data_IF_832336365350
#
_entry.id   IF_832336365350
#
_cell.length_a   1.000
_cell.length_b   1.000
_cell.length_c   1.000
_cell.angle_alpha   90.00
_cell.angle_beta   90.00
_cell.angle_gamma   90.00
#
_symmetry.space_group_name_H-M   'P 1'
#
loop_
_entity.id
_entity.type
_entity.pdbx_description
1 polymer ?
#
# COMPACT_ATOMS: atom_id res chain seq x y z
N UNK A 1 -8.09 -11.49 20.70
CA UNK A 1 -9.21 -10.05 21.71
C UNK A 1 -9.36 -9.25 20.48
N UNK A 2 -10.64 -9.11 20.70
CA UNK A 2 -11.33 -7.59 20.44
C UNK A 2 -10.35 -6.76 20.90
N UNK A 3 -9.71 -5.94 20.50
CA UNK A 3 -8.93 -4.98 21.49
C UNK A 3 -9.93 -3.46 21.22
N UNK A 4 -10.84 -3.22 22.77
CA UNK A 4 -11.20 -2.00 22.11
C UNK A 4 -10.13 -0.69 22.22
N UNK A 5 -9.96 -0.23 21.14
CA UNK A 5 -9.58 0.78 20.54
C UNK A 5 -10.08 2.17 20.98
N UNK A 6 -11.35 2.71 21.70
CA UNK A 6 -12.04 3.02 21.78
C UNK A 6 -11.65 3.76 23.41
N UNK A 7 -11.08 3.36 24.32
CA UNK A 7 -10.69 3.68 25.59
C UNK A 7 -8.98 3.90 25.83
N UNK A 8 -8.37 4.15 26.86
CA UNK A 8 -7.27 4.19 27.44
C UNK A 8 -6.49 5.12 26.48
N UNK A 9 -5.18 5.88 26.49
CA UNK A 9 -4.17 6.32 25.63
C UNK A 9 -4.39 6.00 24.22
N UNK A 10 -4.61 7.51 23.71
CA UNK A 10 -4.65 7.19 22.36
C UNK A 10 -2.88 7.15 21.75
N UNK A 11 -2.31 7.60 22.00
CA UNK A 11 -0.81 7.19 21.85
C UNK A 11 -0.32 5.99 21.25
N UNK A 12 -0.47 4.98 22.67
CA UNK A 12 -0.39 3.64 23.17
C UNK A 12 -1.20 2.52 22.06
N UNK A 13 -2.22 3.44 22.26
CA UNK A 13 -3.10 2.93 20.67
C UNK A 13 -2.57 2.73 19.71
N UNK A 14 -2.41 3.88 19.21
CA UNK A 14 -1.53 4.16 17.99
C UNK A 14 -0.23 3.47 17.46
N UNK A 15 0.76 3.75 18.28
CA UNK A 15 1.73 2.76 18.37
C UNK A 15 1.77 1.02 18.54
N UNK A 16 0.34 0.53 19.43
CA UNK A 16 0.57 -0.55 19.12
C UNK A 16 0.03 -1.34 18.25
N UNK A 17 -0.85 -0.38 17.52
CA UNK A 17 -1.46 -1.25 16.25
C UNK A 17 -0.81 -0.27 15.04
N UNK A 18 -0.07 0.38 14.70
CA UNK A 18 1.04 1.22 13.98
C UNK A 18 2.04 0.51 13.59
N UNK A 19 2.41 -0.22 14.69
CA UNK A 19 4.30 -0.81 14.79
C UNK A 19 4.04 -2.48 14.16
N UNK A 20 2.84 -3.30 14.59
CA UNK A 20 2.70 -4.42 14.16
C UNK A 20 2.44 -4.61 12.33
N UNK A 21 1.73 -3.17 12.25
CA UNK A 21 1.38 -3.02 10.44
C UNK A 21 2.23 -2.62 9.77
N UNK A 22 3.32 -1.82 10.80
CA UNK A 22 4.62 -1.70 9.23
C UNK A 22 5.24 -2.19 9.40
N UNK A 23 5.27 -3.33 10.65
CA UNK A 23 6.33 -4.79 10.58
C UNK A 23 5.39 -5.93 9.20
N UNK A 24 4.42 -5.54 9.16
CA UNK A 24 3.59 -6.20 8.14
C UNK A 24 4.13 -5.86 6.60
N UNK A 25 4.07 -4.45 6.72
CA UNK A 25 4.46 -3.83 5.27
C UNK A 25 5.78 -4.20 4.73
N UNK A 26 6.84 -4.03 5.86
CA UNK A 26 8.45 -4.68 5.77
C UNK A 26 8.37 -5.91 5.33
N UNK A 27 7.98 -7.12 6.12
CA UNK A 27 7.85 -8.07 5.57
C UNK A 27 7.38 -8.43 3.97
N UNK A 28 6.06 -7.98 3.38
CA UNK A 28 6.06 -7.80 2.29
C UNK A 28 6.81 -6.99 1.69
N UNK A 29 7.71 -6.29 1.45
CA UNK A 29 8.83 -5.60 0.80
C UNK A 29 9.73 -6.59 0.73
N UNK A 30 9.95 -7.46 2.03
CA UNK A 30 11.02 -8.01 1.99
C UNK A 30 10.67 -9.61 1.11
N UNK A 31 9.64 -10.03 1.13
CA UNK A 31 9.48 -11.31 0.18
C UNK A 31 9.71 -11.04 -1.04
N UNK A 32 9.40 -9.73 -1.39
CA UNK A 32 9.25 -9.44 -2.92
C UNK A 32 10.82 -9.39 -3.21
N UNK A 33 11.74 -8.62 -2.53
CA UNK A 33 13.36 -8.63 -2.70
C UNK A 33 13.97 -10.11 -2.64
N UNK A 34 13.33 -10.93 -2.19
CA UNK A 34 14.01 -12.38 -1.56
C UNK A 34 13.51 -13.42 -3.41
N UNK A 35 12.35 -13.21 -3.69
CA UNK A 35 12.29 -13.68 -5.22
C UNK A 35 13.19 -13.42 -5.64
N UNK A 36 14.03 -11.44 -6.32
CA UNK A 36 14.57 -11.13 -7.05
C UNK A 36 15.86 -12.22 -6.72
N UNK A 37 16.68 -11.94 -5.49
CA UNK A 37 17.08 -11.86 -5.12
C UNK A 37 17.63 -14.01 -5.13
N UNK A 38 16.80 -14.91 -5.06
CA UNK A 38 16.67 -15.84 -5.15
C UNK A 38 17.12 -16.35 -6.73
N UNK A 39 16.13 -15.62 -7.79
CA UNK A 39 15.93 -15.82 -9.29
C UNK A 39 17.61 -15.61 -9.89
N UNK A 40 18.37 -14.55 -9.19
CA UNK A 40 19.10 -14.51 -9.92
C UNK A 40 20.30 -14.99 -9.32
N UNK A 41 20.37 -15.94 -8.49
CA UNK A 41 21.04 -16.74 -8.04
C UNK A 41 21.36 -18.04 -8.81
N UNK A 42 20.17 -18.99 -9.38
CA UNK A 42 20.08 -19.81 -9.91
C UNK A 42 19.61 -19.50 -11.27
N UNK A 43 19.52 -18.74 -12.03
CA UNK A 43 18.75 -18.30 -13.03
C UNK A 43 19.93 -17.26 -14.18
N UNK A 44 19.29 -16.98 -15.39
CA UNK A 44 19.92 -15.90 -15.87
C UNK A 44 19.42 -15.06 -16.09
N UNK A 45 20.15 -13.80 -16.43
CA UNK A 45 19.10 -12.38 -16.86
C UNK A 45 18.04 -12.17 -17.61
N UNK A 46 17.74 -12.96 -18.03
CA UNK A 46 16.21 -13.09 -18.73
C UNK A 46 15.22 -13.15 -18.30
N UNK A 47 15.47 -14.58 -16.83
CA UNK A 47 14.80 -15.00 -16.10
C UNK A 47 14.34 -14.03 -14.95
N UNK A 48 15.52 -13.67 -14.26
CA UNK A 48 15.36 -12.74 -13.42
C UNK A 48 14.70 -10.56 -14.23
N UNK A 49 15.03 -10.84 -15.25
CA UNK A 49 14.36 -9.62 -15.71
C UNK A 49 12.47 -9.57 -16.12
N UNK A 50 12.49 -11.20 -16.33
CA UNK A 50 11.17 -11.51 -16.34
C UNK A 50 10.04 -11.42 -14.72
N UNK A 51 10.91 -11.68 -13.75
CA UNK A 51 10.27 -11.73 -12.68
C UNK A 51 9.88 -10.15 -12.11
N UNK A 52 11.05 -9.77 -12.36
CA UNK A 52 11.31 -8.19 -11.99
C UNK A 52 9.93 -7.28 -12.49
N UNK A 53 10.05 -7.39 -13.91
CA UNK A 53 8.59 -7.34 -14.02
C UNK A 53 7.56 -7.60 -14.29
N UNK A 54 7.06 -8.84 -14.03
CA UNK A 54 6.15 -9.41 -13.99
C UNK A 54 5.75 -8.91 -11.97
N UNK A 55 6.47 -9.23 -11.22
CA UNK A 55 6.17 -8.85 -10.13
C UNK A 55 5.72 -6.75 -9.76
N UNK A 56 6.24 -6.20 -10.52
CA UNK A 56 6.06 -4.95 -10.83
C UNK A 56 4.40 -4.79 -11.03
N UNK A 57 4.02 -5.65 -11.97
CA UNK A 57 2.39 -5.82 -12.35
C UNK A 57 1.45 -5.96 -11.36
N UNK A 58 2.11 -7.29 -10.71
CA UNK A 58 1.39 -7.76 -9.36
C UNK A 58 1.52 -6.95 -8.06
N UNK A 59 2.52 -6.09 -7.88
CA UNK A 59 2.71 -5.10 -7.15
C UNK A 59 1.70 -4.41 -7.29
N UNK A 60 1.34 -3.65 -8.73
CA UNK A 60 0.69 -2.62 -8.62
C UNK A 60 -1.31 -3.06 -8.57
N UNK A 61 -1.50 -4.37 -8.79
CA UNK A 61 -2.58 -4.87 -8.59
C UNK A 61 -2.62 -5.62 -7.49
N UNK A 62 -1.66 -5.74 -6.30
CA UNK A 62 -2.17 -5.84 -5.23
C UNK A 62 -2.50 -4.66 -4.40
N UNK A 63 -1.32 -3.40 -4.36
CA UNK A 63 -2.00 -2.08 -4.09
C UNK A 63 -3.27 -1.82 -4.25
N UNK A 64 -3.95 -1.82 -5.25
CA UNK A 64 -5.35 -1.41 -5.95
C UNK A 64 -6.42 -2.22 -4.62
N UNK A 65 -6.10 -3.42 -4.51
CA UNK A 65 -6.42 -4.57 -3.64
C UNK A 65 -7.16 -4.38 -2.62
N UNK A 66 -5.20 -3.93 -2.08
CA UNK A 66 -4.94 -3.46 -0.55
C UNK A 66 -6.15 -1.72 -0.47
N UNK A 67 -6.37 -1.36 -1.37
CA UNK A 67 -6.64 0.01 -1.31
C UNK A 67 -8.22 -0.49 -1.35
N UNK A 68 -8.91 -1.07 -2.45
CA UNK A 68 -10.26 -1.18 -2.00
C UNK A 68 -10.25 -2.36 -1.08
N UNK A 69 -9.86 -2.95 -0.30
CA UNK A 69 -9.99 -3.31 1.11
C UNK A 69 -10.63 -2.29 2.09
N UNK A 70 -9.81 -1.29 1.74
CA UNK A 70 -9.76 -0.22 3.26
C UNK A 70 -11.21 0.23 3.67
N UNK A 71 -12.10 -0.52 2.65
CA UNK A 71 -13.64 0.01 3.05
C UNK A 71 -13.91 -0.88 3.45
N UNK A 72 -13.50 -2.47 3.86
CA UNK A 72 -14.18 -3.11 4.46
C UNK A 72 -13.62 -2.91 6.24
N UNK A 73 -12.30 -2.68 6.07
CA UNK A 73 -11.56 -2.24 7.40
C UNK A 73 -12.54 -1.25 8.36
N UNK A 74 -12.57 -0.06 6.91
CA UNK A 74 -13.14 0.91 7.91
C UNK A 74 -14.43 0.40 7.88
N UNK A 75 -15.52 0.05 7.40
CA UNK A 75 -16.83 -0.54 7.46
C UNK A 75 -17.22 -1.09 8.83
N UNK A 76 -16.14 -2.56 8.54
CA UNK A 76 -16.31 -2.99 9.96
C UNK A 76 -15.75 -2.15 10.76
N UNK A 77 -14.71 -1.72 11.42
CA UNK A 77 -14.42 -1.27 12.32
C UNK A 77 -15.89 0.08 12.78
N UNK A 78 -16.05 0.26 12.11
CA UNK A 78 -17.56 1.76 12.89
C UNK A 78 -18.43 0.36 13.04
N UNK A 79 -18.85 -0.78 12.41
CA UNK A 79 -19.94 -1.49 13.32
C UNK A 79 -19.44 -2.17 14.66
N UNK A 80 -18.23 -2.58 14.97
CA UNK A 80 -17.67 -3.19 15.94
C UNK A 80 -17.32 -1.45 16.60
N UNK A 81 -17.23 -0.39 16.34
CA UNK A 81 -17.09 0.52 17.65
C UNK A 81 -18.32 0.95 17.85
N UNK A 82 -19.31 0.49 17.31
CA UNK A 82 -20.54 1.27 17.41
C UNK A 82 -21.35 -0.44 18.27
N UNK A 83 -20.62 -1.27 18.50
CA UNK A 83 -20.69 -2.48 19.27
C UNK A 83 -22.16 -3.62 18.85
N UNK A 84 -22.33 -2.64 17.07
CA UNK A 84 -23.36 -3.83 16.70
C UNK A 84 -22.55 -5.12 15.72
N UNK A 85 -22.39 -5.98 16.64
CA UNK A 85 -22.21 -7.38 16.06
C UNK A 85 -22.95 -7.82 14.60
N UNK A 86 -24.46 -7.87 15.42
CA UNK A 86 -25.22 -8.25 13.41
C UNK A 86 -24.13 -7.31 12.70
N UNK A 87 -24.34 -6.36 12.52
CA UNK A 87 -23.84 -5.52 11.41
C UNK A 87 -22.56 -5.63 10.56
N UNK A 88 -21.41 -5.69 11.94
CA UNK A 88 -20.36 -6.33 11.77
C UNK A 88 -20.00 -7.94 10.85
N UNK A 89 -20.91 -8.40 11.65
CA UNK A 89 -21.46 -10.12 10.87
C UNK A 89 -20.90 -9.95 9.09
N UNK A 90 -22.25 -9.05 9.23
CA UNK A 90 -23.07 -8.82 7.64
C UNK A 90 -21.91 -8.22 6.55
N UNK A 91 -20.93 -7.35 7.17
CA UNK A 91 -20.12 -6.96 6.53
C UNK A 91 -18.96 -7.39 6.67
N UNK A 92 -18.62 -8.38 7.50
CA UNK A 92 -17.83 -9.21 7.11
C UNK A 92 -18.25 -10.32 5.94
N UNK A 93 -19.36 -10.78 6.19
CA UNK A 93 -19.98 -12.09 4.92
C UNK A 93 -19.67 -10.97 3.94
N UNK A 94 -20.24 -9.97 3.58
CA UNK A 94 -20.24 -9.13 2.27
C UNK A 94 -19.31 -8.77 1.90
N UNK A 95 -17.73 -8.82 2.96
CA UNK A 95 -16.61 -8.28 2.19
C UNK A 95 -16.17 -9.46 1.46
N UNK A 96 -16.25 -11.25 2.58
CA UNK A 96 -15.75 -12.25 1.56
C UNK A 96 -16.25 -12.62 0.28
N UNK A 97 -17.64 -12.41 0.58
CA UNK A 97 -18.20 -12.35 -1.08
C UNK A 97 -17.92 -11.62 -1.91
N UNK A 98 -18.00 -10.14 -1.58
CA UNK A 98 -17.99 -9.32 -3.11
C UNK A 98 -15.98 -9.51 -3.60
N UNK A 99 -15.32 -9.56 -2.69
CA UNK A 99 -13.74 -9.64 -3.22
C UNK A 99 -13.51 -11.23 -3.79
N UNK A 100 -14.21 -12.28 -2.78
CA UNK A 100 -14.00 -13.45 -3.52
C UNK A 100 -14.53 -13.66 -4.92
N UNK A 101 -15.68 -13.53 -5.12
CA UNK A 101 -16.28 -13.36 -6.61
C UNK A 101 -16.28 -12.17 -7.48
N UNK A 102 -15.14 -10.81 -7.20
CA UNK A 102 -14.66 -10.17 -7.90
C UNK A 102 -13.08 -10.68 -8.06
N UNK A 103 -12.56 -11.73 -7.15
CA UNK A 103 -11.57 -11.96 -7.91
C UNK A 103 -10.89 -12.68 -8.80
N UNK A 104 -12.37 -13.64 -8.77
CA UNK A 104 -12.07 -14.68 -9.50
C UNK A 104 -12.47 -14.07 -10.84
N UNK A 105 -13.46 -13.29 -11.42
CA UNK A 105 -13.47 -12.24 -12.43
C UNK A 105 -12.28 -11.59 -13.06
N UNK A 106 -11.57 -10.52 -11.88
CA UNK A 106 -10.56 -10.20 -12.39
C UNK A 106 -9.27 -11.33 -12.93
N UNK A 107 -9.33 -12.60 -12.14
CA UNK A 107 -8.20 -13.34 -12.52
C UNK A 107 -8.53 -13.32 -13.98
N UNK A 108 -9.45 -14.11 -14.23
CA UNK A 108 -10.36 -14.27 -15.78
C UNK A 108 -9.80 -13.53 -16.75
N UNK A 109 -9.91 -12.25 -16.16
CA UNK A 109 -9.59 -11.13 -17.19
C UNK A 109 -8.48 -10.66 -17.42
N UNK A 110 -7.42 -10.61 -16.30
CA UNK A 110 -6.21 -10.60 -16.31
C UNK A 110 -5.19 -11.58 -17.28
N UNK A 111 -5.82 -13.22 -17.06
CA UNK A 111 -5.41 -13.96 -17.79
C UNK A 111 -5.79 -13.63 -19.34
N UNK A 112 -6.82 -13.39 -19.70
CA UNK A 112 -7.35 -12.93 -21.36
C UNK A 112 -6.60 -11.84 -21.51
N UNK A 113 -6.21 -10.93 -20.87
CA UNK A 113 -4.93 -9.68 -21.16
C UNK A 113 -3.98 -10.00 -20.77
N UNK A 114 -3.11 -11.06 -20.78
CA UNK A 114 -1.68 -11.14 -20.24
C UNK A 114 -1.41 -10.69 -21.71
N UNK A 115 -1.17 -11.23 -22.71
CA UNK A 115 -0.32 -10.38 -23.88
C UNK A 115 -0.49 -8.87 -24.20
N UNK A 116 -1.27 -8.61 -23.80
CA UNK A 116 -1.71 -6.80 -24.29
C UNK A 116 -1.10 -6.28 -22.85
N UNK A 117 -0.70 -6.85 -21.73
CA UNK A 117 0.09 -6.47 -20.46
C UNK A 117 1.62 -6.74 -20.97
N UNK A 118 1.77 -7.72 -20.86
CA UNK A 118 3.46 -7.86 -21.47
C UNK A 118 3.97 -6.73 -22.49
N UNK A 119 2.80 -6.24 -23.95
CA UNK A 119 3.29 -5.34 -24.64
C UNK A 119 3.57 -4.10 -24.23
N UNK A 120 2.32 -3.50 -23.28
CA UNK A 120 2.31 -2.39 -22.67
C UNK A 120 3.44 -1.38 -21.71
N UNK A 121 4.08 -2.96 -20.61
CA UNK A 121 4.97 -2.85 -19.91
C UNK A 121 6.49 -2.94 -20.98
N UNK A 122 6.32 -3.10 -22.26
CA UNK A 122 7.76 -3.01 -23.08
C UNK A 122 8.50 -4.20 -22.28
N UNK A 123 8.53 -5.50 -22.20
CA UNK A 123 9.30 -6.25 -22.19
C UNK A 123 10.22 -6.46 -22.90
N UNK A 124 11.44 -6.67 -22.85
CA UNK A 124 12.61 -7.00 -23.48
C UNK A 124 11.99 -8.72 -24.68
N UNK A 125 12.58 -8.70 -25.48
CA UNK A 125 11.95 -9.94 -26.03
C UNK A 125 12.35 -11.51 -25.80
N UNK A 126 13.35 -11.44 -25.08
CA UNK A 126 14.28 -12.39 -24.31
C UNK A 126 13.22 -12.83 -23.01
N UNK A 127 12.87 -11.94 -22.19
CA UNK A 127 12.09 -11.89 -21.28
C UNK A 127 10.23 -12.64 -21.32
N UNK A 128 10.11 -12.06 -22.78
CA UNK A 128 8.57 -12.21 -22.94
C UNK A 128 7.87 -13.85 -22.39
N UNK A 129 8.48 -14.53 -22.69
CA UNK A 129 8.07 -15.60 -22.14
C UNK A 129 7.98 -16.36 -20.70
N UNK A 130 8.95 -15.78 -19.69
CA UNK A 130 8.89 -15.67 -18.39
C UNK A 130 8.09 -15.24 -17.83
N UNK A 131 7.75 -14.02 -18.44
CA UNK A 131 7.32 -12.90 -17.87
C UNK A 131 5.57 -13.20 -18.28
N UNK A 132 5.39 -13.72 -19.09
CA UNK A 132 4.37 -14.50 -19.80
C UNK A 132 3.72 -15.73 -18.55
N UNK A 133 4.49 -16.50 -18.35
CA UNK A 133 4.39 -17.66 -17.58
C UNK A 133 3.99 -17.02 -16.16
N UNK A 134 5.36 -16.07 -15.51
CA UNK A 134 4.75 -15.60 -13.90
C UNK A 134 3.80 -15.16 -14.24
N UNK A 135 3.36 -14.18 -15.03
CA UNK A 135 1.82 -13.67 -15.21
C UNK A 135 0.87 -14.55 -15.10
N UNK A 136 0.49 -15.20 -15.67
CA UNK A 136 -0.31 -16.59 -16.04
C UNK A 136 -0.67 -16.88 -14.49
N UNK A 137 0.61 -17.56 -14.31
CA UNK A 137 0.36 -18.09 -12.53
C UNK A 137 -0.08 -17.60 -11.28
N UNK A 138 0.32 -15.62 -11.46
CA UNK A 138 0.20 -15.28 -10.54
C UNK A 138 -1.43 -14.64 -10.72
N UNK A 139 -1.86 -14.20 -12.03
CA UNK A 139 -3.32 -13.93 -12.21
C UNK A 139 -3.94 -15.32 -11.78
N UNK A 140 -3.83 -16.39 -12.07
CA UNK A 140 -4.74 -17.48 -11.52
C UNK A 140 -4.42 -17.39 -10.12
N UNK A 141 -3.32 -16.98 -9.40
CA UNK A 141 -3.82 -17.05 -7.64
C UNK A 141 -3.94 -15.52 -7.33
N UNK A 142 -4.62 -14.73 -7.98
CA UNK A 142 -5.38 -13.31 -7.97
C UNK A 142 -6.30 -13.74 -6.65
N UNK A 143 -7.12 -14.49 -6.69
CA UNK A 143 -8.17 -14.84 -5.42
C UNK A 143 -7.32 -15.68 -4.53
N UNK A 144 -5.94 -15.87 -4.32
CA UNK A 144 -5.54 -16.09 -3.14
C UNK A 144 -4.87 -14.76 -2.43
N UNK A 145 -3.66 -14.13 -3.03
CA UNK A 145 -3.89 -12.53 -2.79
C UNK A 145 -4.99 -11.79 -2.48
N UNK A 146 -6.09 -12.07 -3.10
CA UNK A 146 -7.19 -11.38 -2.77
C UNK A 146 -7.62 -11.41 -0.65
N UNK A 147 -7.95 -13.09 -0.76
CA UNK A 147 -8.30 -13.96 0.18
C UNK A 147 -7.25 -13.41 1.67
N UNK A 148 -5.88 -13.56 0.93
CA UNK A 148 -4.88 -13.04 2.15
C UNK A 148 -5.54 -11.14 2.85
N UNK A 149 -5.48 -10.24 1.51
CA UNK A 149 -6.04 -9.20 1.48
C UNK A 149 -6.69 -8.72 2.43
N UNK A 150 -8.14 -9.03 2.17
CA UNK A 150 -9.48 -9.15 2.97
C UNK A 150 -9.43 -9.73 4.08
N UNK A 151 -8.73 -10.78 5.14
CA UNK A 151 -8.79 -11.24 5.80
C UNK A 151 -7.65 -10.25 6.43
N UNK A 152 -6.84 -9.61 6.21
CA UNK A 152 -6.11 -9.01 7.05
C UNK A 152 -6.58 -6.91 7.59
N UNK A 153 -7.65 -7.11 6.26
CA UNK A 153 -8.35 -6.18 6.18
C UNK A 153 -9.90 -6.22 7.08
N UNK A 154 -10.27 -7.59 7.74
CA UNK A 154 -11.24 -7.73 8.76
C UNK A 154 -10.97 -7.99 9.65
N UNK A 155 -9.25 -8.18 10.10
CA UNK A 155 -8.59 -8.19 11.16
C UNK A 155 -8.10 -6.69 11.79
N UNK A 156 -8.18 -5.82 11.00
CA UNK A 156 -7.83 -4.30 10.93
C UNK A 156 -8.98 -3.80 11.49
N UNK A 157 -10.53 -3.96 10.75
CA UNK A 157 -11.30 -3.31 10.95
C UNK A 157 -12.38 -3.75 12.82
N UNK A 158 -11.25 -5.41 13.07
CA UNK A 158 -11.85 -5.71 14.36
C UNK A 158 -10.67 -4.97 15.45
N UNK A 159 -9.87 -4.46 15.22
CA UNK A 159 -8.84 -3.90 15.88
C UNK A 159 -7.45 -4.43 16.02
N UNK A 160 -7.34 -5.74 15.35
CA UNK A 160 -6.19 -6.78 15.78
C UNK A 160 -5.13 -6.05 14.59
N UNK A 161 -4.20 -5.34 14.62
CA UNK A 161 -2.90 -5.65 13.43
C UNK A 161 -2.08 -6.42 13.72
N UNK A 162 -2.28 -7.26 15.05
CA UNK A 162 -0.46 -8.22 15.12
C UNK A 162 -1.02 -9.62 14.08
N UNK A 163 -2.59 -10.11 14.11
CA UNK A 163 -2.65 -11.37 13.53
C UNK A 163 -2.28 -11.05 11.73
N UNK A 164 -2.47 -10.12 11.41
CA UNK A 164 -2.15 -9.94 9.94
C UNK A 164 -0.36 -10.00 9.95
N UNK A 165 0.37 -9.60 11.11
CA UNK A 165 1.70 -9.64 10.86
C UNK A 165 1.81 -10.48 10.58
N UNK A 166 1.61 -11.81 11.70
CA UNK A 166 1.73 -13.25 11.54
C UNK A 166 1.91 -14.00 10.74
N UNK A 167 0.55 -13.69 9.87
CA UNK A 167 0.02 -14.34 8.65
C UNK A 167 0.87 -13.92 7.74
N UNK A 168 1.49 -12.66 7.24
CA UNK A 168 2.51 -11.91 6.67
C UNK A 168 3.79 -13.18 6.84
N UNK A 169 4.73 -13.19 8.10
CA UNK A 169 5.59 -13.73 7.92
C UNK A 169 6.04 -15.24 8.17
N UNK A 170 4.55 -15.75 8.03
CA UNK A 170 4.39 -17.09 7.77
C UNK A 170 4.69 -17.25 6.46
N UNK A 171 3.47 -16.14 5.37
CA UNK A 171 3.66 -15.96 4.33
C UNK A 171 5.36 -16.28 3.58
N UNK A 172 6.12 -15.24 4.20
CA UNK A 172 7.55 -14.74 3.57
C UNK A 172 8.14 -15.89 3.94
N UNK A 173 7.85 -16.30 5.07
CA UNK A 173 9.06 -17.84 5.34
C UNK A 173 8.44 -18.88 4.61
N UNK A 174 7.69 -18.89 4.26
CA UNK A 174 6.61 -20.21 3.17
C UNK A 174 7.42 -19.66 2.17
N UNK A 175 7.39 -18.27 1.14
CA UNK A 175 7.78 -18.13 0.23
C UNK A 175 9.36 -18.56 0.04
N UNK A 176 10.47 -17.68 0.66
CA UNK A 176 11.80 -17.84 0.69
C UNK A 176 11.96 -19.36 0.72
N UNK A 177 11.07 -20.66 1.46
CA UNK A 177 11.66 -21.66 1.12
C UNK A 177 11.15 -22.79 -0.19
N UNK A 178 9.78 -22.24 -0.17
CA UNK A 178 9.29 -22.78 -1.70
C UNK A 178 9.86 -22.24 -3.29
N UNK A 179 10.98 -20.82 -2.72
CA UNK A 179 11.53 -20.09 -4.03
C UNK A 179 12.59 -20.77 -4.20
N UNK A 180 13.55 -21.73 -2.90
CA UNK A 180 15.05 -22.29 -3.25
C UNK A 180 14.44 -23.76 -3.45
N UNK A 181 12.84 -23.72 -3.14
CA UNK A 181 12.43 -25.27 -3.99
C UNK A 181 12.44 -25.50 -5.07
N UNK A 182 11.57 -24.45 -5.63
CA UNK A 182 11.22 -24.43 -7.00
C UNK A 182 12.19 -23.96 -8.27
N UNK A 183 13.16 -22.91 -7.81
CA UNK A 183 13.76 -22.36 -8.34
C UNK A 183 15.26 -23.06 -8.41
N UNK A 184 15.69 -23.31 -6.89
CA UNK A 184 16.97 -23.78 -6.32
C UNK A 184 16.90 -25.25 -6.97
N UNK A 185 16.01 -26.17 -6.59
CA UNK A 185 16.01 -27.54 -6.65
C UNK A 185 15.20 -28.43 -8.01
N UNK A 186 14.51 -27.66 -8.07
CA UNK A 186 13.14 -27.74 -9.28
C UNK A 186 13.71 -26.86 -10.65
N UNK A 187 14.65 -25.98 -10.59
CA UNK A 187 14.83 -25.21 -11.75
C UNK A 187 13.62 -25.22 -12.88
N UNK A 188 12.35 -24.54 -11.85
CA UNK A 188 11.07 -23.90 -12.56
C UNK A 188 11.47 -22.42 -12.68
N UNK A 189 12.40 -21.38 -12.62
CA UNK A 189 12.66 -20.47 -12.99
C UNK A 189 11.35 -19.40 -12.77
N UNK A 190 11.27 -18.57 -13.51
CA UNK A 190 10.13 -17.53 -13.06
C UNK A 190 8.53 -18.49 -13.08
N UNK A 191 7.98 -19.66 -13.39
CA UNK A 191 7.23 -19.99 -12.82
C UNK A 191 6.96 -20.47 -11.62
N UNK A 192 8.87 -20.82 -10.98
CA UNK A 192 8.41 -21.28 -9.32
C UNK A 192 8.68 -20.28 -9.07
N UNK A 193 9.27 -18.63 -9.19
CA UNK A 193 9.20 -17.54 -8.34
C UNK A 193 7.39 -17.47 -8.08
N UNK A 194 6.65 -17.34 -9.01
CA UNK A 194 5.27 -16.99 -9.20
C UNK A 194 4.46 -18.32 -8.19
N UNK A 195 4.47 -19.43 -8.51
CA UNK A 195 4.07 -20.43 -7.66
C UNK A 195 4.42 -20.39 -6.24
N UNK A 196 5.76 -20.05 -5.61
CA UNK A 196 6.50 -19.73 -4.49
C UNK A 196 5.17 -18.59 -3.72
N UNK A 197 5.25 -17.60 -4.68
CA UNK A 197 4.67 -16.46 -3.92
C UNK A 197 3.07 -16.95 -3.88
N UNK A 198 2.51 -17.25 -4.91
CA UNK A 198 1.09 -17.63 -5.09
C UNK A 198 0.85 -18.68 -3.86
N UNK A 199 1.43 -19.95 -3.42
CA UNK A 199 1.06 -20.82 -2.89
C UNK A 199 1.86 -20.75 -1.00
N UNK A 200 2.74 -19.58 -1.29
CA UNK A 200 2.75 -19.48 0.25
C UNK A 200 1.84 -18.44 0.94
N UNK A 201 1.27 -17.28 -0.10
CA UNK A 201 -0.18 -16.49 0.17
C UNK A 201 -1.48 -17.65 0.37
N UNK A 202 -1.42 -18.88 -0.37
CA UNK A 202 -2.26 -19.96 0.37
C UNK A 202 -2.03 -20.70 1.67
N UNK A 203 -1.04 -20.79 1.96
CA UNK A 203 -0.55 -21.46 3.15
C UNK A 203 -1.20 -20.40 4.34
N UNK A 204 -0.70 -18.86 3.95
CA UNK A 204 -1.10 -18.30 5.02
C UNK A 204 -2.42 -17.98 5.02
N UNK A 205 -3.49 -18.32 3.81
CA UNK A 205 -4.83 -17.78 4.17
C UNK A 205 -5.56 -19.17 5.02
N UNK A 206 -5.05 -20.45 4.75
CA UNK A 206 -5.45 -21.35 5.41
C UNK A 206 -5.16 -21.41 6.97
N UNK A 207 -3.71 -20.98 7.13
CA UNK A 207 -3.57 -20.89 8.48
C UNK A 207 -4.74 -19.77 9.28
N UNK A 208 -4.52 -18.60 8.45
CA UNK A 208 -5.76 -17.39 8.90
C UNK A 208 -6.92 -17.91 9.45
N UNK A 209 -7.36 -18.98 8.22
CA UNK A 209 -8.51 -19.83 8.15
C UNK A 209 -8.84 -20.44 9.64
N UNK A 210 -7.83 -21.12 9.70
CA UNK A 210 -7.83 -22.12 11.31
C UNK A 210 -7.67 -21.54 12.89
N UNK A 211 -6.99 -20.02 12.66
CA UNK A 211 -7.29 -19.19 13.56
C UNK A 211 -8.31 -18.88 13.96
N UNK A 212 -8.69 -18.04 12.53
CA UNK A 212 -10.75 -17.38 13.01
C UNK A 212 -11.58 -18.45 13.75
N UNK A 213 -11.61 -19.93 13.25
CA UNK A 213 -12.19 -21.13 12.70
C UNK A 213 -12.10 -21.62 14.61
N UNK A 214 -11.01 -21.16 15.26
CA UNK A 214 -9.99 -21.50 16.82
C UNK A 214 -10.53 -21.08 17.60
N UNK A 215 -10.69 -18.83 16.92
CA UNK A 215 -10.95 -17.82 17.72
C UNK A 215 -12.44 -18.06 18.60
N UNK A 216 -12.94 -18.29 19.70
CA UNK A 216 -14.08 -17.54 20.30
C UNK A 216 -14.23 -16.24 19.61
N UNK A 217 -14.58 -15.68 18.31
CA UNK A 217 -14.71 -14.21 18.57
C UNK A 217 -15.96 -13.76 18.85
N UNK A 218 -16.43 -12.54 19.30
CA UNK A 218 -17.64 -12.16 20.09
C UNK A 218 -18.71 -12.20 18.85
N UNK A 219 -18.20 -12.57 17.46
CA UNK A 219 -18.68 -12.23 16.18
C UNK A 219 -19.13 -13.45 15.80
N UNK A 220 -20.36 -14.09 15.46
CA UNK A 220 -21.15 -15.56 14.98
C UNK A 220 -21.42 -14.97 13.36
N UNK A 221 -20.79 -15.83 12.68
CA UNK A 221 -20.81 -16.09 11.35
C UNK A 221 -21.83 -16.81 10.72
N UNK A 222 -23.34 -16.10 10.13
CA UNK A 222 -24.34 -17.10 9.52
C UNK A 222 -24.23 -17.19 8.28
N UNK A 223 -24.30 -18.95 7.37
CA UNK A 223 -24.56 -18.64 6.07
C UNK A 223 -25.87 -17.19 5.51
N UNK A 224 -26.25 -16.61 6.59
CA UNK A 224 -27.13 -15.34 5.87
C UNK A 224 -25.95 -13.98 5.50
N UNK A 225 -25.44 -14.29 6.15
CA UNK A 225 -24.27 -12.62 6.45
C UNK A 225 -23.46 -12.58 5.03
N UNK A 226 -23.31 -13.44 4.72
CA UNK A 226 -22.53 -13.98 3.17
C UNK A 226 -23.64 -13.50 1.60
N UNK A 227 -24.93 -13.98 2.09
CA UNK A 227 -25.81 -13.39 0.91
C UNK A 227 -25.57 -11.32 0.56
N UNK A 228 -24.71 -11.20 -0.55
CA UNK A 228 -25.39 -9.70 -1.24
C UNK A 228 -26.29 -8.77 -0.89
N UNK A 229 -25.71 -7.91 0.24
CA UNK A 229 -26.37 -6.68 0.76
C UNK A 229 -26.12 -5.36 0.10
N UNK A 230 -27.00 -5.07 -0.42
CA UNK A 230 -26.86 -3.31 -1.40
C UNK A 230 -26.32 -2.33 -0.77
N UNK A 231 -26.43 -2.16 0.69
CA UNK A 231 -26.35 -1.69 1.40
C UNK A 231 -24.78 -1.59 1.95
N UNK A 232 -24.57 -2.77 2.35
CA UNK A 232 -23.56 -3.13 3.14
C UNK A 232 -22.08 -3.48 1.46
N UNK A 233 -22.64 -3.63 0.48
CA UNK A 233 -21.66 -3.03 -0.79
C UNK A 233 -21.14 -2.03 -1.09
N UNK A 234 -22.38 -0.91 -0.84
CA UNK A 234 -22.50 -0.02 -1.44
C UNK A 234 -21.38 0.77 -0.21
N UNK A 235 -21.80 0.60 1.00
CA UNK A 235 -20.68 1.19 2.17
C UNK A 235 -19.20 1.07 1.59
N UNK A 236 -18.82 -0.63 1.45
CA UNK A 236 -18.02 -1.03 1.07
C UNK A 236 -17.11 -0.16 0.20
N UNK A 237 -17.68 -0.23 -1.14
CA UNK A 237 -17.31 0.45 -2.34
C UNK A 237 -17.34 1.81 -2.50
N UNK A 238 -18.28 2.66 -1.84
CA UNK A 238 -17.94 4.01 -1.33
C UNK A 238 -16.55 4.54 -0.51
N UNK A 239 -16.07 3.58 -0.37
CA UNK A 239 -14.79 3.95 0.66
C UNK A 239 -13.53 3.03 -0.20
N UNK A 240 -13.73 2.41 -0.29
CA UNK A 240 -12.63 1.70 -0.93
C UNK A 240 -12.57 1.76 -2.59
N UNK A 241 -13.25 1.99 -3.42
CA UNK A 241 -12.99 2.49 -5.24
C UNK A 241 -12.63 4.18 -4.82
N UNK A 242 -12.44 5.04 -3.97
CA UNK A 242 -12.04 6.29 -4.00
C UNK A 242 -10.22 6.38 -3.39
N UNK A 243 -9.86 4.68 -2.29
CA UNK A 243 -8.60 4.63 -2.36
C UNK A 243 -7.80 3.54 -3.13
N UNK A 244 -8.43 2.92 -3.95
CA UNK A 244 -7.92 2.32 -5.08
C UNK A 244 -7.62 2.98 -6.05
N UNK A 245 -8.24 3.79 -6.32
CA UNK A 245 -7.97 4.95 -7.51
C UNK A 245 -6.88 5.90 -6.78
N UNK A 246 -7.09 6.14 -5.74
CA UNK A 246 -5.72 7.25 -5.12
C UNK A 246 -4.68 6.46 -5.42
N UNK A 247 -4.44 4.95 -4.86
CA UNK A 247 -3.32 3.94 -4.91
C UNK A 247 -2.96 4.07 -6.44
N UNK A 248 -3.56 3.04 -7.06
CA UNK A 248 -3.28 3.25 -8.42
C UNK A 248 -2.78 4.31 -9.16
N UNK A 249 -3.45 6.15 -8.87
CA UNK A 249 -2.65 7.25 -9.57
C UNK A 249 -1.83 7.79 -9.10
N UNK A 250 -1.09 6.78 -8.00
CA UNK A 250 0.30 7.21 -7.25
C UNK A 250 0.85 6.59 -7.88
N UNK A 251 0.87 5.27 -8.22
CA UNK A 251 1.94 4.26 -9.18
C UNK A 251 1.84 4.81 -10.69
N UNK A 252 0.91 5.23 -11.11
CA UNK A 252 0.85 6.03 -12.50
C UNK A 252 2.02 7.47 -12.55
N UNK A 253 2.21 8.16 -11.57
CA UNK A 253 2.88 8.62 -11.04
C UNK A 253 4.22 8.78 -11.08
N UNK A 254 4.79 7.59 -10.33
CA UNK A 254 5.91 7.06 -9.94
C UNK A 254 6.08 6.85 -11.51
N UNK A 255 5.77 5.97 -12.46
CA UNK A 255 6.14 5.51 -13.30
C UNK A 255 6.17 6.74 -14.44
N UNK A 256 5.19 7.85 -14.37
CA UNK A 256 5.46 9.30 -15.22
C UNK A 256 7.08 9.63 -15.12
N UNK A 257 7.33 10.01 -13.98
CA UNK A 257 8.16 10.40 -13.17
C UNK A 257 9.73 9.56 -13.71
N UNK A 258 9.46 8.14 -13.61
CA UNK A 258 10.64 7.53 -14.13
C UNK A 258 10.42 7.81 -15.72
N UNK A 259 10.05 8.00 -16.42
CA UNK A 259 9.86 7.97 -18.17
C UNK A 259 10.33 9.62 -17.92
N UNK A 260 10.32 10.34 -17.14
CA UNK A 260 11.00 12.11 -17.59
C UNK A 260 12.60 11.28 -16.97
N UNK A 261 12.52 10.87 -16.45
CA UNK A 261 14.18 10.36 -15.88
C UNK A 261 14.77 10.02 -16.93
N UNK A 262 14.41 8.65 -17.94
CA UNK A 262 14.98 7.97 -18.56
C UNK A 262 15.23 8.93 -20.02
N UNK A 263 14.45 10.03 -20.08
CA UNK A 263 14.50 10.73 -21.52
C UNK A 263 15.92 12.17 -20.97
N UNK A 264 16.51 11.83 -19.78
CA UNK A 264 17.41 12.67 -19.13
C UNK A 264 18.86 12.45 -19.74
N UNK A 265 18.58 11.09 -20.00
CA UNK A 265 19.83 9.38 -19.95
C UNK A 265 19.94 8.91 -18.61
N UNK A 266 20.95 7.99 -18.72
CA UNK A 266 21.20 6.53 -18.23
C UNK A 266 21.71 6.87 -16.64
N UNK A 267 22.45 8.04 -16.68
CA UNK A 267 22.73 8.12 -15.48
C UNK A 267 21.69 8.40 -14.57
N UNK A 268 20.91 9.61 -14.70
CA UNK A 268 19.58 9.88 -14.12
C UNK A 268 18.74 8.85 -14.20
N UNK A 269 18.54 8.31 -15.00
CA UNK A 269 17.36 7.36 -14.90
C UNK A 269 17.87 6.27 -14.01
N UNK A 270 18.86 5.64 -13.87
CA UNK A 270 19.94 4.84 -12.64
C UNK A 270 19.42 5.42 -11.27
N UNK A 271 19.82 6.65 -11.30
CA UNK A 271 20.15 7.02 -9.80
C UNK A 271 18.62 7.35 -9.29
N UNK A 272 17.37 8.52 -10.20
CA UNK A 272 15.88 8.03 -9.88
C UNK A 272 15.48 6.65 -9.32
N UNK A 273 15.88 5.61 -10.08
CA UNK A 273 15.38 4.17 -10.48
C UNK A 273 15.69 3.92 -8.93
N UNK A 274 16.94 4.24 -7.78
CA UNK A 274 17.57 3.57 -6.90
C UNK A 274 16.86 4.40 -5.94
N UNK A 275 16.69 5.82 -6.13
CA UNK A 275 16.45 6.39 -4.93
C UNK A 275 14.67 6.32 -5.01
N UNK A 276 14.40 5.68 -5.93
CA UNK A 276 12.26 5.34 -5.20
C UNK A 276 12.07 3.92 -4.84
N UNK A 277 13.17 3.20 -4.86
CA UNK A 277 13.37 2.19 -4.22
C UNK A 277 13.39 2.26 -2.40
N UNK A 278 14.80 3.22 -2.17
CA UNK A 278 14.62 3.84 -0.95
C UNK A 278 13.29 4.46 -0.38
N UNK A 279 13.06 5.38 -1.14
CA UNK A 279 11.97 6.37 -0.38
C UNK A 279 10.83 5.35 -0.27
N UNK A 280 10.36 4.09 -1.46
CA UNK A 280 9.37 3.31 -0.72
C UNK A 280 9.64 2.59 0.53
N UNK A 281 10.87 1.98 0.96
CA UNK A 281 10.98 2.00 2.40
C UNK A 281 10.61 2.69 2.97
N UNK A 282 11.27 4.37 2.68
CA UNK A 282 10.71 5.62 3.77
C UNK A 282 9.24 5.67 4.19
N UNK A 283 8.68 5.32 2.94
CA UNK A 283 7.18 5.85 3.10
C UNK A 283 6.59 4.49 3.22
N UNK A 284 7.04 3.79 3.81
CA UNK A 284 6.12 2.57 5.13
C UNK A 284 5.52 2.85 6.20
N UNK A 285 6.25 4.13 6.92
CA UNK A 285 6.04 4.80 7.79
C UNK A 285 4.32 5.59 7.66
N UNK A 286 4.43 6.55 6.88
CA UNK A 286 3.14 7.50 6.29
C UNK A 286 2.22 6.63 5.81
N UNK A 287 2.27 4.91 4.57
CA UNK A 287 1.40 4.42 4.69
C UNK A 287 1.04 3.49 6.09
N UNK A 288 1.93 3.08 6.72
CA UNK A 288 1.51 2.74 8.41
C UNK A 288 0.19 3.72 9.20
N UNK A 289 0.44 4.84 9.05
CA UNK A 289 -0.34 5.99 9.61
C UNK A 289 -1.86 5.83 9.12
N UNK A 290 -1.41 6.44 7.78
CA UNK A 290 -2.74 6.00 6.85
C UNK A 290 -3.76 5.14 7.02
N UNK A 291 -3.07 3.93 7.27
CA UNK A 291 -3.96 2.81 8.02
C UNK A 291 -4.57 2.40 9.44
N UNK A 292 -3.44 2.87 10.01
CA UNK A 292 -3.80 3.04 11.83
C UNK A 292 -4.80 4.26 12.10
N UNK A 293 -5.04 5.41 11.56
CA UNK A 293 -5.74 6.50 11.75
C UNK A 293 -6.96 6.11 11.14
N UNK A 294 -7.19 5.07 9.87
CA UNK A 294 -8.35 4.64 9.53
C UNK A 294 -9.30 3.94 10.51
N UNK A 295 -8.14 3.02 10.50
CA UNK A 295 -9.15 1.49 11.36
C UNK A 295 -9.31 1.86 12.83
N UNK A 296 -8.42 2.91 13.57
CA UNK A 296 -8.58 3.61 15.10
C UNK A 296 -10.08 4.75 15.16
N UNK A 297 -10.02 5.30 14.02
CA UNK A 297 -10.94 6.74 13.58
C UNK A 297 -12.02 6.20 13.53
N UNK A 298 -11.63 4.52 12.52
CA UNK A 298 -13.69 4.05 12.36
C UNK A 298 -14.11 3.57 14.06
N UNK A 299 -13.44 2.78 14.29
CA UNK A 299 -14.08 2.36 15.45
C UNK A 299 -13.93 3.59 16.84
N UNK A 300 -13.57 4.41 16.67
CA UNK A 300 -13.97 5.84 17.66
C UNK A 300 -14.90 6.59 17.02
N UNK A 301 -15.97 6.39 16.12
CA UNK A 301 -16.55 7.35 15.22
C UNK A 301 -17.58 6.11 15.38
N UNK A 302 -17.85 4.93 15.28
CA UNK A 302 -18.81 3.61 15.42
C UNK A 302 -18.74 4.26 16.96
N UNK A 303 -18.00 4.06 18.23
CA UNK A 303 -18.47 4.65 19.22
C UNK A 303 -18.85 5.91 19.71
N UNK A 304 -18.84 7.46 18.85
CA UNK A 304 -19.72 8.37 18.69
C UNK A 304 -18.40 9.66 19.21
N UNK A 305 -17.60 8.59 19.43
CA UNK A 305 -15.87 9.58 20.25
C UNK A 305 -14.97 10.64 19.79
N UNK A 306 -15.95 11.00 18.65
CA UNK A 306 -15.03 12.32 17.12
C UNK A 306 -13.99 13.36 17.85
N UNK A 307 -14.09 13.31 19.41
CA UNK A 307 -13.01 14.04 20.17
C UNK A 307 -11.49 13.26 19.94
N UNK A 308 -11.88 12.10 20.20
CA UNK A 308 -10.43 11.24 20.21
C UNK A 308 -10.33 10.96 18.90
N UNK A 309 -10.98 11.02 17.64
CA UNK A 309 -10.86 10.56 16.42
C UNK A 309 -10.23 11.78 16.05
N UNK A 310 -9.91 13.66 16.56
CA UNK A 310 -9.11 14.20 16.26
C UNK A 310 -7.79 14.02 16.77
N UNK A 311 -7.99 13.74 18.00
CA UNK A 311 -6.43 13.24 18.86
C UNK A 311 -5.73 12.34 17.94
N UNK A 312 -6.49 11.63 17.59
CA UNK A 312 -5.37 10.35 16.47
C UNK A 312 -4.98 10.65 15.71
N UNK A 313 -5.64 11.95 15.03
CA UNK A 313 -5.41 12.35 13.36
C UNK A 313 -3.66 13.72 14.55
N UNK A 314 -3.82 14.19 15.07
CA UNK A 314 -2.97 15.14 15.96
C UNK A 314 -1.70 14.59 15.84
N UNK A 315 -1.90 13.41 16.56
CA UNK A 315 -1.17 12.40 17.41
C UNK A 315 -0.29 11.32 15.93
N UNK A 316 -0.85 11.28 15.17
CA UNK A 316 -0.31 10.24 13.72
C UNK A 316 0.37 11.44 13.24
N UNK A 317 -0.11 13.00 12.90
CA UNK A 317 0.88 14.15 12.12
C UNK A 317 1.98 13.53 13.13
N UNK A 318 2.00 14.42 14.37
CA UNK A 318 3.16 14.44 15.32
C UNK A 318 4.19 13.37 15.29
N UNK A 319 3.71 12.15 14.85
CA UNK A 319 4.49 10.95 14.60
C UNK A 319 5.04 10.87 13.30
N UNK A 320 4.31 11.17 11.98
CA UNK A 320 4.53 11.54 10.66
C UNK A 320 5.71 12.51 10.34
N UNK A 321 5.72 13.66 11.28
CA UNK A 321 6.53 15.19 10.97
C UNK A 321 7.78 14.48 11.99
N UNK A 322 7.64 14.28 13.08
CA UNK A 322 8.99 13.37 13.50
C UNK A 322 9.88 12.48 12.94
N UNK A 323 8.97 11.82 12.46
CA UNK A 323 9.69 10.48 11.69
C UNK A 323 10.49 11.89 10.06
N UNK A 324 9.93 12.21 9.82
CA UNK A 324 10.00 12.49 8.41
C UNK A 324 10.96 14.00 8.68
N UNK A 325 10.96 14.63 9.69
CA UNK A 325 11.99 15.57 10.11
C UNK A 325 13.39 14.69 10.45
N UNK A 326 13.61 13.40 11.13
CA UNK A 326 14.49 13.21 11.68
C UNK A 326 15.69 12.28 10.11
N UNK A 327 14.36 11.69 8.93
CA UNK A 327 15.44 11.05 7.98
C UNK A 327 15.48 12.48 7.08
N UNK A 328 14.85 13.49 7.04
CA UNK A 328 14.83 14.39 6.02
C UNK A 328 16.17 15.00 6.57
N UNK A 329 16.38 15.45 7.68
CA UNK A 329 18.01 16.10 8.56
C UNK A 329 18.94 15.06 7.82
N UNK A 330 18.58 13.61 8.40
CA UNK A 330 19.92 12.92 8.25
C UNK A 330 20.46 12.79 6.77
N UNK A 331 19.65 12.08 5.57
CA UNK A 331 19.87 12.52 4.79
C UNK A 331 20.71 13.73 3.74
N UNK A 332 20.61 14.45 4.31
CA UNK A 332 21.41 16.06 3.74
C UNK A 332 22.60 15.95 4.03
N UNK A 333 22.84 14.70 4.76
CA UNK A 333 24.04 14.73 5.53
C UNK A 333 24.76 13.27 4.84
N UNK A 334 23.91 12.16 4.81
CA UNK A 334 24.42 11.10 4.09
C UNK A 334 23.69 10.64 3.15
N UNK A 335 23.39 11.91 2.38
CA UNK A 335 22.73 11.29 0.76
C UNK A 335 23.76 10.31 0.24
N UNK A 336 24.86 10.60 -0.39
CA UNK A 336 25.97 9.68 -1.34
C UNK A 336 25.45 7.95 -0.30
N UNK A 337 25.88 8.47 0.95
CA UNK A 337 25.98 6.94 1.39
C UNK A 337 24.63 5.80 1.60
N UNK A 338 23.69 6.61 1.34
CA UNK A 338 22.44 5.84 1.16
C UNK A 338 22.43 5.39 -0.30
N UNK A 339 22.67 6.12 -1.26
CA UNK A 339 22.93 5.15 -2.67
C UNK A 339 24.07 4.60 -2.61
N UNK A 340 25.13 4.64 -2.33
CA UNK A 340 26.46 3.85 -2.80
C UNK A 340 26.34 2.41 -2.36
N UNK A 341 25.46 1.83 -1.77
CA UNK A 341 25.67 0.66 -1.56
C UNK A 341 24.55 0.26 -2.74
N UNK A 342 23.45 0.37 -3.62
CA UNK A 342 23.21 0.29 -5.04
C UNK A 342 23.84 0.35 -6.20
N UNK A 343 24.81 0.69 -6.57
CA UNK A 343 25.68 1.31 -7.34
C UNK A 343 27.07 1.83 -6.94
N UNK A 344 27.70 1.44 -8.13
CA UNK A 344 29.55 1.67 -8.25
C UNK A 344 29.94 2.91 -8.78
N UNK A 345 29.02 2.95 -9.57
CA UNK A 345 29.22 4.70 -10.24
C UNK A 345 28.84 5.93 -9.46
N UNK A 346 30.43 6.54 -9.23
CA UNK A 346 30.04 7.67 -8.59
C UNK A 346 29.50 9.10 -9.08
N UNK A 347 28.95 8.94 -10.70
CA UNK A 347 27.92 10.12 -11.10
C UNK A 347 26.71 9.07 -11.20
N UNK A 348 26.09 7.69 -10.89
CA UNK A 348 24.91 7.46 -10.06
C UNK A 348 25.01 8.20 -8.69
N UNK A 349 26.22 7.74 -8.07
CA UNK A 349 25.70 7.81 -6.97
C UNK A 349 25.75 9.92 -6.79
N UNK A 350 26.48 10.26 -7.11
CA UNK A 350 26.30 12.22 -7.16
C UNK A 350 24.53 12.46 -7.38
N UNK A 351 24.06 11.74 -8.26
CA UNK A 351 22.58 12.38 -9.26
C UNK A 351 21.51 12.04 -8.35
N UNK A 352 21.76 10.18 -7.86
CA UNK A 352 21.18 9.96 -6.65
C UNK A 352 21.34 10.84 -5.16
N UNK A 353 22.34 10.98 -4.97
CA UNK A 353 22.50 11.97 -3.97
C UNK A 353 21.76 13.54 -3.74
N UNK A 354 21.43 13.54 -5.44
CA UNK A 354 21.53 15.20 -5.12
C UNK A 354 19.58 14.95 -5.62
N UNK A 355 19.14 14.25 -5.98
CA UNK A 355 17.81 13.84 -6.18
C UNK A 355 16.82 13.68 -5.13
N UNK A 356 17.84 12.61 -3.93
CA UNK A 356 17.12 12.16 -2.83
C UNK A 356 17.20 13.08 -2.03
N UNK A 357 18.02 14.58 -1.89
CA UNK A 357 17.82 15.22 -1.17
C UNK A 357 17.27 16.17 -1.42
N UNK A 358 16.27 16.82 -2.10
CA UNK A 358 15.25 17.29 -2.94
C UNK A 358 14.05 16.17 -2.28
N UNK A 359 13.88 14.99 -2.81
CA UNK A 359 12.78 14.32 -2.51
C UNK A 359 12.24 13.81 -1.18
N UNK A 360 13.97 13.96 -0.45
CA UNK A 360 13.18 13.36 1.08
C UNK A 360 12.59 14.29 1.97
N UNK A 361 12.00 15.63 1.53
CA UNK A 361 11.59 16.27 2.19
C UNK A 361 9.65 16.29 1.60
N UNK A 362 9.26 14.87 0.94
CA UNK A 362 8.26 14.29 0.73
C UNK A 362 7.74 13.52 1.88
N UNK A 363 8.62 12.74 2.60
CA UNK A 363 8.58 12.02 3.62
C UNK A 363 8.03 12.57 4.70
N UNK A 364 8.57 13.89 4.70
CA UNK A 364 7.67 15.09 6.32
C UNK A 364 6.51 15.03 5.77
N UNK A 365 6.22 15.79 4.64
CA UNK A 365 4.74 15.96 4.05
C UNK A 365 4.05 14.96 3.87
N UNK A 366 4.40 13.51 3.63
CA UNK A 366 3.25 12.46 3.76
C UNK A 366 3.56 12.05 4.85
N UNK A 367 3.82 12.04 5.78
CA UNK A 367 3.73 11.91 7.16
C UNK A 367 2.24 12.50 7.58
N UNK A 368 1.84 13.67 7.21
CA UNK A 368 0.64 14.91 7.40
C UNK A 368 -0.07 14.29 6.45
N UNK A 369 -0.03 14.06 5.39
CA UNK A 369 -1.28 13.58 3.99
C UNK A 369 -1.74 12.53 4.46
N UNK A 370 -1.16 11.56 5.06
CA UNK A 370 -1.21 10.08 4.57
C UNK A 370 -2.34 10.14 5.99
N UNK A 371 -1.65 10.97 7.47
CA UNK A 371 -2.60 10.88 8.40
C UNK A 371 -4.26 11.52 7.94
N UNK A 372 -4.19 12.83 7.14
CA UNK A 372 -5.41 13.50 6.54
C UNK A 372 -6.12 12.33 5.69
N UNK A 373 -5.70 11.44 5.17
CA UNK A 373 -6.01 10.28 3.81
C UNK A 373 -6.88 9.07 4.76
N UNK A 374 -6.23 8.97 5.81
CA UNK A 374 -6.90 7.78 7.01
C UNK A 374 -7.96 8.30 7.68
N UNK A 375 -8.16 10.21 7.96
CA UNK A 375 -9.46 10.11 9.18
C UNK A 375 -10.47 10.67 8.09
N UNK A 376 -9.92 10.97 6.34
CA UNK A 376 -11.28 11.18 5.73
C UNK A 376 -11.64 9.67 5.75
N UNK A 377 -11.13 8.83 5.25
CA UNK A 377 -11.42 7.46 5.42
C UNK A 377 -12.39 7.07 6.51
N UNK A 378 -11.84 6.92 7.30
CA UNK A 378 -12.54 6.86 8.68
C UNK A 378 -13.77 7.68 8.63
N UNK A 379 -13.71 9.05 8.50
CA UNK A 379 -15.13 9.57 8.04
C UNK A 379 -16.44 9.11 6.60
N UNK A 380 -15.42 7.82 6.02
CA UNK A 380 -16.42 7.93 5.12
C UNK A 380 -15.95 8.40 3.95
N UNK A 381 -15.52 9.78 3.95
CA UNK A 381 -15.05 10.58 2.95
C UNK A 381 -13.84 10.57 2.20
N UNK A 382 -13.40 8.97 1.91
CA UNK A 382 -12.61 8.59 0.74
C UNK A 382 -12.39 9.42 -0.54
N UNK A 383 -13.32 9.93 -1.13
CA UNK A 383 -13.59 10.60 -1.93
C UNK A 383 -12.69 11.82 -1.76
N UNK A 384 -12.64 12.42 -0.67
CA UNK A 384 -11.72 13.50 -0.22
C UNK A 384 -9.62 13.56 -0.42
N UNK A 385 -9.70 12.37 -0.24
CA UNK A 385 -8.46 11.20 0.07
C UNK A 385 -7.99 11.32 -1.41
N UNK A 386 -9.22 10.60 -2.27
CA UNK A 386 -8.55 10.79 -3.96
C UNK A 386 -8.28 12.16 -4.09
N UNK A 387 -9.21 13.16 -4.08
CA UNK A 387 -9.08 14.52 -4.87
C UNK A 387 -7.86 14.81 -4.22
N UNK A 388 -7.72 15.26 -3.08
CA UNK A 388 -6.10 15.75 -2.74
C UNK A 388 -5.12 15.07 -3.41
N UNK A 389 -4.76 14.14 -3.49
CA UNK A 389 -3.78 13.25 -4.70
C UNK A 389 -3.89 13.55 -5.65
N UNK A 390 -4.57 13.45 -6.16
CA UNK A 390 -5.55 13.38 -7.74
C UNK A 390 -4.82 15.22 -8.13
N UNK A 391 -5.46 16.57 -7.79
CA UNK A 391 -4.82 17.12 -7.77
C UNK A 391 -3.48 17.68 -7.45
N UNK A 392 -3.09 17.01 -6.47
CA UNK A 392 -1.47 16.86 -6.22
C UNK A 392 -0.36 16.67 -7.15
N UNK A 393 -0.69 15.34 -7.97
CA UNK A 393 -0.30 14.32 -8.89
C UNK A 393 -0.74 15.57 -10.31
N UNK A 394 -1.56 15.90 -10.24
CA UNK A 394 -1.79 16.58 -11.78
C UNK A 394 -1.49 17.92 -12.14
N UNK A 395 -1.38 18.74 -10.52
CA UNK A 395 -0.96 19.93 -11.11
C UNK A 395 0.25 20.58 -10.61
N UNK A 396 0.48 19.75 -9.33
CA UNK A 396 1.91 19.80 -8.88
C UNK A 396 3.50 18.89 -9.26
N UNK A 397 3.11 17.74 -8.79
CA UNK A 397 3.73 16.67 -8.97
C UNK A 397 4.71 16.40 -9.95
N UNK A 398 3.87 16.20 -11.03
CA UNK A 398 4.03 15.42 -12.36
C UNK A 398 4.22 16.69 -13.19
N UNK A 399 3.66 18.23 -13.49
CA UNK A 399 4.34 19.15 -14.26
C UNK A 399 5.02 19.40 -13.59
N UNK A 400 5.77 20.09 -12.31
CA UNK A 400 7.05 20.44 -11.81
C UNK A 400 8.16 19.26 -11.73
N UNK A 401 8.19 17.69 -11.45
CA UNK A 401 8.83 17.14 -12.69
C UNK A 401 9.37 17.20 -13.65
N UNK A 402 8.51 17.22 -14.60
CA UNK A 402 8.62 17.89 -16.05
C UNK A 402 9.59 18.95 -16.40
N UNK A 403 8.76 20.00 -15.77
CA UNK A 403 9.29 21.38 -16.09
C UNK A 403 11.02 21.46 -15.32
N UNK A 404 11.17 20.82 -14.04
CA UNK A 404 12.44 20.87 -13.17
C UNK A 404 13.54 19.82 -14.27
N UNK A 405 12.71 19.15 -15.26
CA UNK A 405 13.83 18.26 -15.86
C UNK A 405 14.02 19.16 -16.83
N UNK A 406 13.12 19.89 -17.45
CA UNK A 406 13.93 21.09 -18.36
C UNK A 406 14.64 21.69 -18.29
N UNK A 407 13.78 22.78 -17.28
CA UNK A 407 14.84 23.86 -16.49
C UNK A 407 16.09 23.88 -16.00
N UNK A 408 16.36 22.81 -15.22
CA UNK A 408 17.46 22.07 -14.52
C UNK A 408 18.26 20.96 -15.31
N UNK A 409 18.54 21.16 -16.39
CA UNK A 409 19.09 19.59 -16.55
C UNK A 409 20.66 19.12 -16.34
N UNK A 410 21.09 19.84 -15.48
CA UNK A 410 22.43 19.82 -15.04
C UNK A 410 22.18 18.83 -13.26
N UNK A 411 20.97 18.81 -12.32
CA UNK A 411 21.02 19.02 -11.39
C UNK A 411 19.61 17.81 -11.25
N UNK A 412 19.26 16.65 -10.16
CA UNK A 412 17.80 16.19 -10.26
C UNK A 412 17.08 16.35 -8.81
N UNK A 413 17.96 17.77 -7.72
CA UNK A 413 17.61 17.67 -6.80
C UNK A 413 15.95 18.81 -7.50
N UNK A 414 15.56 19.90 -8.16
CA UNK A 414 14.46 20.38 -8.42
C UNK A 414 13.32 19.19 -8.79
N UNK A 415 14.24 18.12 -9.10
CA UNK A 415 12.86 17.67 -9.93
C UNK A 415 12.61 16.49 -9.10
N UNK A 416 13.47 16.73 -7.70
CA UNK A 416 12.81 15.69 -6.44
C UNK A 416 12.09 16.74 -5.47
N UNK A 417 12.38 17.79 -5.37
CA UNK A 417 11.74 18.81 -4.45
C UNK A 417 10.13 19.46 -5.15
N UNK A 418 9.84 18.90 -6.51
CA UNK A 418 8.79 19.02 -7.15
C UNK A 418 7.19 17.48 -6.41
N UNK A 419 8.02 16.91 -5.93
CA UNK A 419 7.31 15.74 -5.57
C UNK A 419 6.92 15.92 -3.94
N UNK A 420 8.20 17.18 -3.48
CA UNK A 420 7.55 17.45 -1.87
C UNK A 420 6.76 18.98 -1.62
N UNK A 421 6.99 19.83 -3.20
CA UNK A 421 6.03 20.58 -3.32
C UNK A 421 4.55 19.89 -3.65
N UNK A 422 4.34 18.73 -4.39
CA UNK A 422 3.03 18.07 -4.24
C UNK A 422 2.31 17.73 -2.65
N UNK A 423 2.85 17.30 -2.42
CA UNK A 423 2.83 16.83 -0.89
C UNK A 423 1.89 17.38 -0.12
N UNK A 424 3.03 19.08 -0.30
CA UNK A 424 2.67 20.32 0.44
C UNK A 424 1.47 21.27 0.21
N UNK A 425 1.11 20.75 -1.39
CA UNK A 425 -0.10 21.20 -2.10
C UNK A 425 -1.11 20.39 -1.54
N UNK A 426 -0.87 19.31 -1.39
CA UNK A 426 -2.01 18.36 -1.16
C UNK A 426 -2.39 18.50 0.65
N UNK A 427 -1.47 18.99 1.21
CA UNK A 427 -1.65 18.90 2.93
C UNK A 427 -2.56 20.43 2.79
N UNK A 428 -2.24 21.54 1.97
CA UNK A 428 -3.38 22.85 1.79
C UNK A 428 -5.07 22.30 1.35
N UNK A 429 -5.26 21.60 0.95
CA UNK A 429 -5.91 20.90 -0.17
C UNK A 429 -6.78 20.17 1.44
N UNK A 430 -5.87 19.10 2.24
CA UNK A 430 -6.67 18.48 3.53
C UNK A 430 -7.14 19.48 4.40
N UNK A 431 -6.28 20.41 4.84
CA UNK A 431 -6.48 21.06 5.66
C UNK A 431 -7.50 21.83 5.49
N UNK A 432 -7.97 21.94 3.93
CA UNK A 432 -9.00 23.01 3.48
C UNK A 432 -10.33 22.21 4.18
N UNK A 433 -10.41 20.86 3.25
CA UNK A 433 -11.33 20.27 3.58
C UNK A 433 -11.92 19.43 5.03
N UNK A 434 -10.28 18.94 5.92
CA UNK A 434 -10.89 18.99 7.01
C UNK A 434 -11.68 19.92 7.73
N UNK A 435 -11.49 21.51 7.48
CA UNK A 435 -12.13 22.43 8.11
C UNK A 435 -13.73 22.76 8.08
N UNK A 436 -13.91 22.10 6.59
CA UNK A 436 -14.79 22.29 5.65
C UNK A 436 -16.18 20.84 6.22
N UNK A 437 -15.12 19.90 6.39
CA UNK A 437 -15.93 18.32 7.29
C UNK A 437 -16.19 19.21 8.53
N UNK A 438 -15.37 19.27 9.55
CA UNK A 438 -16.05 19.88 10.42
C UNK A 438 -16.61 20.99 10.70
N UNK A 439 -17.09 21.74 9.68
CA UNK A 439 -18.23 22.76 9.76
C UNK A 439 -19.25 22.17 9.55
N UNK A 440 -19.57 21.03 8.61
CA UNK A 440 -20.91 20.10 8.36
C UNK A 440 -20.94 19.24 9.56
N UNK A 441 -20.34 18.71 10.39
CA UNK A 441 -20.41 18.51 11.80
C UNK A 441 -21.09 18.83 12.80
N UNK A 442 -20.57 20.12 12.85
CA UNK A 442 -20.93 20.98 13.93
C UNK A 442 -22.95 21.36 13.24
N UNK A 443 -23.09 21.81 12.20
CA UNK A 443 -24.19 21.86 11.49
C UNK A 443 -25.14 21.01 12.18
N UNK A 444 -24.63 19.69 11.99
CA UNK A 444 -25.59 18.44 11.75
C UNK A 444 -26.19 18.53 13.36
N UNK A 445 -25.08 18.82 14.36
CA UNK A 445 -25.48 19.01 15.96
C UNK A 445 -26.06 19.58 16.33
N UNK A 446 -26.92 20.57 15.40
CA UNK A 446 -27.55 22.32 16.04
C UNK A 446 -28.79 22.04 15.22
N UNK A 447 -28.85 20.83 14.79
CA UNK A 447 -30.53 20.44 14.14
C UNK A 447 -31.12 18.96 14.66
#
# INVERSE_FOLDING_TARGET
MEKNLTSGSVLKSILFFSLPYLLSYFLQTLYGMADLFIIGQFEGVASTTAVSIGSQVMHMITVMIVGLAMGATVTIGRAVGAENKPRAARLIGNTVTLFMAGSVVLAAVLVGLVDPIVRIVSTPEQAVAGTRTYLIICFIGVPCITAYNIMASIFRGLGDSRSPMYFIAVACASNIALDYLFMGALHLGPAGAALGTTLSLLVSVIISLVVILRRKSGIHLSGADFKPERSALGEILSIGIPVMMQDGFIQVSFMIITIIANHRGLTDAAAVGIVEKIISFLFLVPSSMLSTVSALGAQNIGAGKHDRVDAILRYAIGIGLTFGLIVAVAVQFIAPSVVRPFTSDEAVVLAGASYIRGYIFDCLFAGVQFSFSGYFCAYGKSGLSFLHNTLSILLVRVPGAYLASKFFPQTLLPMGLASACGSLFSILVCVIAYHWLKRQQKAVLHD
#
